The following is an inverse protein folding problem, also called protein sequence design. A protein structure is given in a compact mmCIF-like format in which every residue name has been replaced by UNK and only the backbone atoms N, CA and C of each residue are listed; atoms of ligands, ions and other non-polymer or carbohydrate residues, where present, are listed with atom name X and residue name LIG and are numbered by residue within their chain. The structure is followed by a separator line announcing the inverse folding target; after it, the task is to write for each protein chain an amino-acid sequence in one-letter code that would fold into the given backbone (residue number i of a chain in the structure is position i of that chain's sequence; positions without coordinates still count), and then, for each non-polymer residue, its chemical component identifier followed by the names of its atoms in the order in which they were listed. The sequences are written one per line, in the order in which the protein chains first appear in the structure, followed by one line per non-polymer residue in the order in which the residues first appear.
data_IF_998336497759
#
_entry.id   IF_998336497759
#
_cell.length_a   1.000
_cell.length_b   1.000
_cell.length_c   1.000
_cell.angle_alpha   90.00
_cell.angle_beta   90.00
_cell.angle_gamma   90.00
#
_symmetry.space_group_name_H-M   'P 1'
#
loop_
_entity.id
_entity.type
_entity.pdbx_description
1 polymer ?
#
# COMPACT_ATOMS: atom_id res chain seq x y z
N UNK A 1 -28.96 24.22 -3.70
CA UNK A 1 -28.13 23.29 -2.47
C UNK A 1 -26.72 23.44 -2.61
N UNK A 2 -26.07 23.69 -1.96
CA UNK A 2 -24.76 23.46 -1.74
C UNK A 2 -24.19 21.91 -1.62
N UNK A 3 -23.90 21.13 -2.50
CA UNK A 3 -23.21 20.08 -2.43
C UNK A 3 -22.07 20.10 -0.89
N UNK A 4 -22.10 19.59 0.12
CA UNK A 4 -21.20 19.83 0.84
C UNK A 4 -20.10 18.70 0.25
N UNK A 5 -18.84 19.33 -0.11
CA UNK A 5 -17.93 18.40 -0.58
C UNK A 5 -17.37 17.58 0.84
N UNK A 6 -17.90 16.26 0.60
CA UNK A 6 -17.09 15.32 1.85
C UNK A 6 -15.67 15.71 1.55
N UNK A 7 -15.42 15.89 2.49
CA UNK A 7 -13.86 16.01 2.67
C UNK A 7 -12.89 14.89 2.56
N UNK A 8 -12.34 14.72 1.44
CA UNK A 8 -11.64 13.45 0.63
C UNK A 8 -10.34 13.61 1.61
N UNK A 9 -10.34 12.66 2.61
CA UNK A 9 -8.72 12.90 3.30
C UNK A 9 -7.42 12.73 1.86
N UNK A 10 -6.48 13.39 1.82
CA UNK A 10 -5.83 12.95 0.69
C UNK A 10 -4.99 11.94 1.28
N UNK A 11 -4.83 10.90 0.12
CA UNK A 11 -4.12 9.79 0.22
C UNK A 11 -2.66 10.33 0.58
N UNK A 12 -1.69 9.34 0.99
CA UNK A 12 -0.34 9.74 0.88
C UNK A 12 0.65 8.56 -0.10
N UNK A 13 1.60 9.05 -0.22
CA UNK A 13 2.63 7.64 -0.91
C UNK A 13 3.02 6.81 0.29
N UNK A 14 2.76 5.59 0.02
CA UNK A 14 3.24 4.74 0.34
C UNK A 14 4.82 4.39 0.52
N UNK A 15 5.57 4.93 -0.04
CA UNK A 15 7.40 5.12 -0.04
C UNK A 15 7.45 6.39 0.76
N UNK A 16 7.21 7.10 -0.02
CA UNK A 16 7.28 9.11 0.76
C UNK A 16 7.19 9.65 1.44
N UNK A 17 5.47 9.07 1.75
CA UNK A 17 4.73 9.94 2.36
C UNK A 17 4.12 11.74 2.05
N UNK A 18 4.25 11.28 1.15
CA UNK A 18 4.37 13.09 0.17
C UNK A 18 2.65 12.95 -0.34
N UNK A 19 1.83 13.86 0.25
CA UNK A 19 0.39 13.79 0.20
C UNK A 19 -0.20 13.64 -1.09
N UNK A 20 -1.13 12.89 -1.84
CA UNK A 20 -1.61 12.70 -3.11
C UNK A 20 -3.22 13.43 -3.11
N UNK A 21 -2.72 13.97 -4.47
CA UNK A 21 -4.20 14.72 -4.58
C UNK A 21 -5.31 13.54 -4.87
N UNK A 22 -6.43 13.35 -4.66
CA UNK A 22 -7.22 12.53 -5.07
C UNK A 22 -7.90 12.53 -6.85
N UNK A 23 -6.97 13.14 -7.64
CA UNK A 23 -6.84 13.15 -9.19
C UNK A 23 -6.78 11.81 -10.00
N UNK A 24 -7.20 11.64 -10.61
CA UNK A 24 -7.22 10.43 -11.79
C UNK A 24 -5.37 10.78 -12.21
N UNK A 25 -4.63 9.88 -12.37
CA UNK A 25 -3.74 9.74 -13.13
C UNK A 25 -2.49 10.14 -12.75
N UNK A 26 -2.81 10.84 -11.57
CA UNK A 26 -1.64 11.05 -10.16
C UNK A 26 -0.83 10.29 -9.55
N UNK A 27 -1.19 8.83 -8.99
CA UNK A 27 -0.69 8.37 -8.11
C UNK A 27 -0.85 6.86 -9.42
N UNK A 28 0.09 5.63 -8.88
CA UNK A 28 0.00 4.10 -9.39
C UNK A 28 -0.96 3.82 -8.01
N UNK A 29 -1.97 3.08 -8.02
CA UNK A 29 -2.38 1.93 -7.27
C UNK A 29 -2.14 0.69 -7.49
N UNK A 30 -1.45 -0.30 -6.58
CA UNK A 30 -1.19 -1.09 -7.24
C UNK A 30 -1.70 -2.34 -6.00
N UNK A 31 -2.24 -3.89 -6.53
CA UNK A 31 -2.89 -4.41 -5.59
C UNK A 31 -1.53 -5.63 -5.26
N UNK A 32 -1.53 -5.90 -3.74
CA UNK A 32 -0.73 -7.38 -4.36
C UNK A 32 -0.94 -8.53 -3.46
N UNK A 33 -1.20 -10.00 -4.00
CA UNK A 33 -1.52 -10.97 -3.89
C UNK A 33 -0.25 -11.64 -2.48
N UNK A 34 -1.50 -11.90 -1.68
CA UNK A 34 -0.93 -12.86 -0.43
C UNK A 34 -1.91 -14.17 0.26
N UNK A 35 -1.72 -14.91 -0.96
CA UNK A 35 -2.47 -16.10 -0.91
C UNK A 35 -3.91 -15.59 -0.90
N UNK A 36 -4.55 -16.01 0.30
CA UNK A 36 -5.98 -15.35 -0.09
C UNK A 36 -6.58 -14.38 0.12
N UNK A 37 -5.71 -13.43 0.45
CA UNK A 37 -5.73 -12.19 0.54
C UNK A 37 -5.32 -11.27 -0.82
N UNK A 38 -5.53 -10.12 -0.90
CA UNK A 38 -4.95 -9.33 -1.54
C UNK A 38 -5.08 -7.27 -1.31
N UNK A 39 -3.92 -7.12 -1.12
CA UNK A 39 -3.41 -5.71 -0.39
C UNK A 39 -2.81 -4.71 -1.04
N UNK A 40 -3.49 -3.75 -1.16
CA UNK A 40 -3.19 -2.60 -1.71
C UNK A 40 -1.76 -1.98 -1.25
N UNK A 41 -0.95 -1.00 -2.02
CA UNK A 41 -0.33 0.05 -2.25
C UNK A 41 -0.40 0.90 -3.14
N UNK A 42 0.09 2.27 -2.69
CA UNK A 42 -0.07 3.58 -3.40
C UNK A 42 0.96 4.15 -3.65
N UNK A 43 1.59 4.79 -4.68
CA UNK A 43 3.08 4.96 -4.97
C UNK A 43 2.51 6.69 -5.53
N UNK A 44 3.55 7.88 -5.46
CA UNK A 44 3.31 9.22 -6.36
C UNK A 44 3.97 8.84 -7.74
N UNK A 45 4.13 9.41 -8.94
CA UNK A 45 4.41 9.05 -10.05
C UNK A 45 6.26 8.73 -9.86
N UNK A 46 6.78 9.68 -9.31
CA UNK A 46 8.25 9.52 -8.92
C UNK A 46 8.63 8.37 -8.37
N UNK A 47 8.24 7.84 -7.09
CA UNK A 47 8.58 6.76 -6.60
C UNK A 47 7.88 5.55 -7.51
N UNK A 48 6.94 5.86 -8.22
CA UNK A 48 6.54 4.51 -8.91
C UNK A 48 7.33 4.33 -10.40
N UNK A 49 7.98 5.64 -10.64
CA UNK A 49 8.90 5.42 -12.03
C UNK A 49 10.16 4.92 -11.01
N UNK A 50 11.00 5.69 -9.72
CA UNK A 50 12.36 5.09 -9.34
C UNK A 50 12.24 3.15 -9.21
N UNK A 51 10.71 3.48 -8.59
CA UNK A 51 11.03 0.99 -8.79
C UNK A 51 9.83 0.54 -9.13
N UNK A 52 9.98 1.10 -10.42
CA UNK A 52 9.59 0.76 -12.35
C UNK A 52 10.13 -0.73 -12.79
N UNK A 53 9.38 -2.11 -12.47
CA UNK A 53 9.93 -3.76 -12.86
C UNK A 53 9.39 -4.41 -11.66
N UNK A 54 10.28 -4.46 -10.87
CA UNK A 54 9.63 -5.51 -10.17
C UNK A 54 10.70 -5.37 -8.62
N UNK A 55 9.72 -4.31 -7.75
CA UNK A 55 10.36 -4.24 -7.04
C UNK A 55 10.88 -5.57 -5.97
N UNK A 56 11.89 -5.13 -4.76
CA UNK A 56 12.36 -6.29 -4.00
C UNK A 56 10.93 -6.17 -3.28
N UNK A 57 10.06 -7.77 -2.92
CA UNK A 57 9.64 -8.34 -2.03
C UNK A 57 9.30 -7.37 -0.61
N UNK A 58 10.24 -7.31 0.13
CA UNK A 58 10.84 -6.72 1.16
C UNK A 58 10.23 -5.08 1.00
N UNK A 59 10.29 -4.67 0.18
CA UNK A 59 10.13 -2.87 0.10
C UNK A 59 8.40 -3.27 -0.05
N UNK A 60 8.18 -4.07 -1.04
CA UNK A 60 6.53 -3.87 -1.21
C UNK A 60 5.51 -4.50 0.28
N UNK A 61 6.04 -4.95 0.97
CA UNK A 61 5.45 -4.88 2.27
C UNK A 61 5.67 -4.11 3.09
N UNK A 62 6.80 -3.47 3.38
CA UNK A 62 6.83 -1.75 3.89
C UNK A 62 5.75 -1.28 3.31
N UNK A 63 5.50 -0.94 1.85
CA UNK A 63 4.34 -0.32 1.19
C UNK A 63 2.90 -0.31 2.15
N UNK A 64 2.80 -1.78 2.01
CA UNK A 64 1.59 -2.60 2.08
C UNK A 64 1.15 -1.92 4.06
N UNK A 65 2.24 -2.35 4.20
CA UNK A 65 2.61 -2.38 6.11
C UNK A 65 2.20 -0.68 6.13
N UNK A 66 3.01 0.23 5.78
CA UNK A 66 3.13 1.86 5.77
C UNK A 66 1.56 2.22 5.31
N UNK A 67 0.72 1.83 4.51
CA UNK A 67 -0.75 1.99 4.48
C UNK A 67 -1.63 1.44 5.22
N UNK A 68 -0.98 0.37 5.94
CA UNK A 68 -2.16 -0.14 6.53
C UNK A 68 -2.35 0.39 8.13
N UNK A 69 -1.27 0.73 8.48
CA UNK A 69 -0.59 1.94 9.85
C UNK A 69 -1.65 2.97 9.84
N UNK A 70 -1.76 3.82 8.45
CA UNK A 70 -2.53 4.31 8.40
C UNK A 70 -4.50 4.83 8.40
N UNK A 71 -5.01 3.50 8.28
CA UNK A 71 -5.86 3.17 8.58
C UNK A 71 -6.35 2.33 9.93
N UNK A 72 -5.68 2.85 10.56
CA UNK A 72 -5.41 2.27 12.15
C UNK A 72 -4.95 1.08 12.77
N UNK A 73 -4.65 0.87 14.08
CA UNK A 73 -4.11 0.08 14.84
C UNK A 73 -4.30 -1.50 14.62
N UNK A 74 -5.72 -1.57 14.95
CA UNK A 74 -6.03 -2.68 14.50
C UNK A 74 -6.46 -3.68 12.80
N UNK A 75 -6.42 -2.72 12.19
CA UNK A 75 -6.05 -2.87 10.97
C UNK A 75 -4.78 -3.36 10.00
N UNK A 76 -3.64 -2.74 10.84
CA UNK A 76 -2.21 -2.35 11.08
C UNK A 76 -1.51 -4.72 11.24
N UNK A 77 -2.26 -4.70 12.97
CA UNK A 77 -1.93 -6.24 12.88
C UNK A 77 -2.70 -6.98 12.38
N UNK A 78 -3.59 -6.86 11.88
CA UNK A 78 -4.01 -7.73 10.82
C UNK A 78 -3.66 -7.83 9.31
N UNK A 79 -3.04 -6.95 8.89
CA UNK A 79 -2.01 -7.11 7.63
C UNK A 79 -0.83 -7.26 7.94
N UNK A 80 -0.20 -7.04 9.36
CA UNK A 80 0.60 -7.53 9.55
C UNK A 80 0.95 -9.25 9.35
N UNK A 81 -0.36 -9.54 10.04
CA UNK A 81 -0.19 -11.25 10.22
C UNK A 81 -0.45 -11.55 8.70
N UNK A 82 -0.70 -11.17 7.90
CA UNK A 82 -1.28 -11.96 6.78
C UNK A 82 0.26 -11.92 5.31
N UNK A 83 0.88 -10.34 6.09
CA UNK A 83 2.20 -10.52 5.56
C UNK A 83 3.35 -11.23 5.83
N UNK A 84 3.45 -11.63 7.40
CA UNK A 84 4.61 -12.39 8.06
C UNK A 84 4.22 -13.78 7.64
N UNK A 85 2.56 -14.53 7.51
CA UNK A 85 2.58 -15.53 7.27
C UNK A 85 2.98 -15.94 6.15
N UNK A 86 2.51 -15.58 4.72
CA UNK A 86 3.79 -15.46 3.43
C UNK A 86 5.22 -15.62 3.52
N UNK A 87 5.84 -14.83 4.33
CA UNK A 87 7.54 -15.02 4.40
C UNK A 87 7.77 -16.15 4.82
N UNK A 88 6.90 -17.40 5.91
CA UNK A 88 7.21 -18.11 6.67
C UNK A 88 7.06 -19.73 5.38
N UNK A 89 5.94 -19.33 4.88
CA UNK A 89 5.77 -20.25 3.50
C UNK A 89 6.59 -20.58 2.45
N UNK A 90 7.02 -19.33 2.20
CA UNK A 90 8.50 -19.22 1.30
C UNK A 90 9.40 -19.91 1.87
N UNK A 91 10.02 -19.98 3.20
CA UNK A 91 10.80 -20.01 3.74
C UNK A 91 11.01 -21.70 3.98
N UNK A 92 9.87 -22.50 4.38
CA UNK A 92 9.48 -23.83 4.87
C UNK A 92 9.29 -24.65 3.11
N UNK A 93 8.77 -24.05 2.21
CA UNK A 93 8.99 -24.33 1.05
C UNK A 93 9.59 -24.99 -0.11
N UNK A 94 11.11 -24.89 0.51
CA UNK A 94 12.36 -25.18 -0.08
C UNK A 94 13.20 -26.30 0.41
#
# INVERSE_FOLDING_TARGET
MIASRIPVDPIACDCCGKPLLPVFGTYSRVEREYGWASLPYVLCGSCALDHRGRPPEARVREWVLARASRAGQGWFQAVRSIVGAQSQSERDGR
#
